data_IF_433812707514
#
_entry.id   IF_433812707514
#
_cell.length_a   1.000
_cell.length_b   1.000
_cell.length_c   1.000
_cell.angle_alpha   90.00
_cell.angle_beta   90.00
_cell.angle_gamma   90.00
#
_symmetry.space_group_name_H-M   'P 1'
#
loop_
_entity.id
_entity.type
_entity.pdbx_description
1 polymer ?
#
# COMPACT_ATOMS: atom_id res chain seq x y z
N UNK A 1 -3.60 -16.12 10.50
CA UNK A 1 -4.10 -15.38 11.71
C UNK A 1 -4.92 -16.66 12.89
N UNK A 2 -4.61 -16.79 14.09
CA UNK A 2 -5.24 -17.72 15.01
C UNK A 2 -7.10 -17.85 14.67
N UNK A 3 -7.71 -16.50 14.53
CA UNK A 3 -8.90 -16.45 13.78
C UNK A 3 -9.54 -17.10 12.41
N UNK A 4 -8.65 -17.82 11.62
CA UNK A 4 -8.71 -18.23 10.58
C UNK A 4 -8.49 -17.39 9.24
N UNK A 5 -8.60 -16.03 9.79
CA UNK A 5 -8.57 -15.18 8.55
C UNK A 5 -6.90 -15.01 7.97
N UNK A 6 -6.92 -14.81 6.83
CA UNK A 6 -6.05 -14.48 5.84
C UNK A 6 -5.83 -13.56 5.37
N UNK A 7 -4.71 -13.43 5.27
CA UNK A 7 -4.15 -12.01 4.88
C UNK A 7 -2.67 -11.72 4.01
N UNK A 8 -3.28 -11.25 2.67
CA UNK A 8 -2.31 -11.50 1.44
C UNK A 8 -1.65 -10.30 1.06
N UNK A 9 -0.55 -10.21 0.93
CA UNK A 9 0.35 -9.46 0.34
C UNK A 9 0.74 -9.33 -0.93
N UNK A 10 0.36 -8.03 -1.36
CA UNK A 10 0.55 -7.86 -3.00
C UNK A 10 1.22 -6.99 -3.48
N UNK A 11 2.26 -6.87 -4.44
CA UNK A 11 3.46 -6.38 -5.02
C UNK A 11 2.81 -5.06 -6.06
N UNK A 12 1.54 -5.61 -6.97
CA UNK A 12 1.22 -4.37 -7.70
C UNK A 12 -0.47 -4.68 -7.70
N UNK A 13 -0.93 -3.41 -7.86
CA UNK A 13 -2.54 -3.06 -7.50
C UNK A 13 -3.30 -3.89 -8.45
N UNK A 14 -3.07 -4.17 -9.64
CA UNK A 14 -3.89 -4.90 -10.47
C UNK A 14 -3.75 -6.49 -10.33
N UNK A 15 -3.08 -6.95 -8.87
CA UNK A 15 -3.53 -8.34 -8.63
C UNK A 15 -4.21 -8.24 -7.15
N UNK A 16 -4.41 -7.12 -6.55
CA UNK A 16 -5.66 -6.88 -5.58
C UNK A 16 -6.78 -7.52 -5.68
N UNK A 17 -7.54 -7.12 -7.14
CA UNK A 17 -8.75 -7.99 -7.00
C UNK A 17 -9.17 -9.41 -6.97
N UNK A 18 -7.83 -10.09 -7.30
CA UNK A 18 -7.74 -11.32 -7.02
C UNK A 18 -7.81 -12.14 -5.58
N UNK A 19 -7.64 -11.22 -4.67
CA UNK A 19 -7.65 -11.82 -3.31
C UNK A 19 -9.02 -11.60 -2.40
N UNK A 20 -9.42 -10.52 -2.81
CA UNK A 20 -10.95 -9.56 -2.57
C UNK A 20 -11.35 -11.06 -2.48
N UNK A 21 -11.68 -12.32 -2.93
CA UNK A 21 -12.68 -13.07 -2.64
C UNK A 21 -12.49 -13.73 -1.52
N UNK A 22 -11.02 -13.85 -0.64
CA UNK A 22 -10.00 -14.73 -0.14
C UNK A 22 -9.58 -14.15 1.25
N UNK A 23 -9.22 -13.14 0.93
CA UNK A 23 -8.47 -12.32 2.11
C UNK A 23 -9.64 -11.27 2.99
N UNK A 24 -9.02 -11.44 4.54
CA UNK A 24 -9.64 -10.18 5.16
C UNK A 24 -8.91 -8.89 5.60
N UNK A 25 -7.59 -9.57 4.76
CA UNK A 25 -6.41 -8.03 5.20
C UNK A 25 -5.39 -8.30 3.77
N UNK A 26 -5.72 -7.44 3.17
CA UNK A 26 -5.00 -7.25 1.60
C UNK A 26 -3.71 -6.04 1.79
N UNK A 27 -2.48 -6.25 2.26
CA UNK A 27 -1.41 -5.15 1.91
C UNK A 27 -1.32 -4.88 0.65
N UNK A 28 -1.21 -3.98 -0.25
CA UNK A 28 -0.46 -3.82 -1.34
C UNK A 28 0.75 -2.92 -1.46
N UNK A 29 1.61 -3.13 -2.25
CA UNK A 29 3.16 -2.73 -1.59
C UNK A 29 2.74 -1.63 -3.14
N UNK A 30 2.09 -1.17 -3.61
CA UNK A 30 1.95 0.21 -4.25
C UNK A 30 1.63 1.03 -4.04
N UNK A 31 2.00 2.34 -3.94
CA UNK A 31 1.90 3.73 -3.87
C UNK A 31 0.72 4.01 -4.36
N UNK A 32 0.28 3.96 -5.74
CA UNK A 32 -0.70 3.92 -6.61
C UNK A 32 -1.79 3.07 -6.64
N UNK A 33 -1.89 2.45 -5.87
CA UNK A 33 -2.96 1.50 -5.74
C UNK A 33 -4.58 2.24 -4.80
N UNK A 34 -5.49 2.01 -4.77
CA UNK A 34 -6.86 2.33 -3.84
C UNK A 34 -7.28 1.14 -3.46
N UNK A 35 -8.33 1.15 -2.81
CA UNK A 35 -9.08 0.12 -2.29
C UNK A 35 -10.34 -0.27 -3.35
N UNK A 36 -9.65 -1.94 -4.26
CA UNK A 36 -9.82 -2.48 -5.65
C UNK A 36 -11.34 -3.54 -4.98
N UNK A 37 -11.15 -4.02 -3.52
CA UNK A 37 -12.62 -4.54 -3.28
C UNK A 37 -13.61 -4.06 -3.16
N UNK A 38 -13.86 -2.73 -2.53
CA UNK A 38 -15.24 -2.35 -2.30
C UNK A 38 -15.74 -3.04 -1.62
N UNK A 39 -15.43 -3.55 -0.73
CA UNK A 39 -15.93 -5.27 0.63
C UNK A 39 -15.89 -4.13 1.64
N UNK A 40 -16.56 -3.78 2.77
CA UNK A 40 -16.09 -3.54 4.24
C UNK A 40 -15.98 -4.89 5.04
N UNK A 41 -15.82 -5.62 4.42
CA UNK A 41 -15.32 -6.98 5.73
C UNK A 41 -14.18 -7.72 4.31
N UNK A 42 -13.12 -6.60 3.88
CA UNK A 42 -11.58 -6.99 3.50
C UNK A 42 -11.03 -5.70 3.55
N UNK A 43 -10.37 -5.62 4.56
CA UNK A 43 -9.52 -4.52 4.90
C UNK A 43 -8.10 -4.31 3.70
N UNK A 44 -8.33 -2.95 3.15
CA UNK A 44 -7.44 -2.95 2.00
C UNK A 44 -6.36 -2.04 2.76
N UNK A 45 -5.44 -2.24 2.99
CA UNK A 45 -3.87 -1.28 3.28
C UNK A 45 -2.80 -0.51 1.97
N UNK A 46 -2.74 0.01 1.85
CA UNK A 46 -1.91 0.72 0.68
C UNK A 46 -0.67 1.19 1.14
N UNK A 47 0.63 0.90 0.43
CA UNK A 47 1.42 1.96 0.63
C UNK A 47 1.89 3.37 0.83
N UNK A 48 0.73 3.88 -0.05
CA UNK A 48 0.75 5.63 0.25
C UNK A 48 -0.15 5.73 1.85
N UNK A 49 -0.96 4.76 2.01
CA UNK A 49 -1.43 5.04 3.65
C UNK A 49 -0.29 4.54 4.53
N UNK A 50 0.84 3.48 4.27
CA UNK A 50 1.51 3.65 5.20
C UNK A 50 3.08 4.27 5.44
N UNK A 51 3.01 5.11 3.93
CA UNK A 51 3.84 5.99 3.95
C UNK A 51 3.48 7.26 4.40
N UNK A 52 2.51 7.69 4.29
CA UNK A 52 1.26 8.93 5.21
C UNK A 52 1.28 8.28 6.80
N UNK A 53 0.63 7.19 7.21
CA UNK A 53 0.37 6.85 7.99
C UNK A 53 1.33 5.93 9.37
N UNK A 54 2.51 6.03 8.86
CA UNK A 54 3.42 5.22 9.35
C UNK A 54 2.60 3.35 9.65
N UNK A 55 3.71 3.02 10.44
CA UNK A 55 2.69 1.53 10.49
C UNK A 55 1.80 1.61 11.28
N UNK A 56 1.03 0.28 10.91
CA UNK A 56 -0.56 -0.38 11.12
C UNK A 56 -0.64 -1.66 12.07
N UNK A 57 -1.03 -1.34 13.40
CA UNK A 57 -1.80 -2.10 13.77
C UNK A 57 -2.99 -3.02 13.12
N UNK A 58 -3.05 -4.61 13.10
CA UNK A 58 -4.32 -4.39 12.25
C UNK A 58 -4.68 -5.89 13.75
N UNK A 59 -6.34 -5.47 14.08
CA UNK A 59 -6.61 -6.42 14.87
C UNK A 59 -7.96 -7.45 13.94
N UNK A 60 -7.88 -8.90 14.65
CA UNK A 60 -9.18 -9.43 14.11
C UNK A 60 -9.56 -10.18 15.09
N UNK A 61 -10.86 -10.19 15.18
CA UNK A 61 -11.62 -10.82 16.12
C UNK A 61 -10.82 -12.43 15.99
N UNK A 62 -10.71 -13.18 17.17
CA UNK A 62 -10.53 -14.13 17.43
C UNK A 62 -11.05 -15.75 17.71
N UNK A 63 -12.69 -15.11 17.58
CA UNK A 63 -13.56 -15.92 17.37
C UNK A 63 -14.15 -16.27 16.05
N UNK A 64 -13.74 -15.07 15.37
CA UNK A 64 -14.15 -15.26 13.45
C UNK A 64 -13.36 -14.59 12.76
N UNK A 65 -13.24 -15.70 11.67
CA UNK A 65 -12.48 -15.00 10.48
C UNK A 65 -13.10 -13.64 9.58
N UNK A 66 -14.57 -13.27 9.76
CA UNK A 66 -15.43 -12.90 8.81
C UNK A 66 -15.76 -11.83 9.69
N UNK A 67 -15.22 -11.46 10.70
CA UNK A 67 -15.62 -10.20 11.10
C UNK A 67 -14.63 -9.43 10.44
N UNK A 68 -15.47 -8.04 10.34
CA UNK A 68 -14.03 -7.02 9.27
C UNK A 68 -13.23 -7.09 10.72
N UNK A 69 -11.67 -6.60 9.87
CA UNK A 69 -10.48 -6.26 11.08
C UNK A 69 -10.22 -4.96 11.21
N UNK A 70 -10.11 -4.76 12.62
CA UNK A 70 -10.09 -2.94 12.52
C UNK A 70 -8.21 -2.55 12.99
N UNK A 71 -8.40 -1.71 12.18
CA UNK A 71 -6.84 -0.88 12.32
C UNK A 71 -6.75 0.52 12.84
N UNK A 72 -5.29 0.53 13.64
CA UNK A 72 -4.65 1.75 13.99
C UNK A 72 -3.43 1.87 13.35
N UNK A 73 -3.30 3.07 13.13
CA UNK A 73 -1.91 3.93 12.60
C UNK A 73 -1.30 4.44 13.12
N UNK A 74 -0.06 4.39 13.29
CA UNK A 74 1.14 5.02 14.20
C UNK A 74 1.06 6.61 14.35
N UNK A 75 0.31 7.22 12.97
CA UNK A 75 0.64 8.43 12.99
C UNK A 75 -1.35 8.95 12.28
N UNK A 76 -1.71 10.13 13.32
CA UNK A 76 -3.02 10.37 13.14
C UNK A 76 -3.15 11.60 12.35
N UNK A 77 -4.14 12.06 11.50
CA UNK A 77 -4.10 13.11 11.13
C UNK A 77 -5.44 14.00 12.39
N UNK A 78 -5.04 15.38 12.28
CA UNK A 78 -4.20 16.17 11.55
C UNK A 78 -2.13 16.00 12.16
N UNK A 79 -1.32 15.87 10.58
CA UNK A 79 -0.43 15.47 11.81
C UNK A 79 0.52 16.74 12.37
N UNK A 80 0.98 15.81 13.42
CA UNK A 80 2.16 17.21 14.10
C UNK A 80 2.90 17.60 13.61
N UNK A 81 3.35 19.22 14.25
CA UNK A 81 4.75 19.64 13.05
C UNK A 81 5.66 18.83 12.73
N UNK A 82 5.88 18.13 13.72
CA UNK A 82 7.54 16.98 13.00
C UNK A 82 6.64 15.82 12.61
N UNK A 83 5.63 15.51 11.99
CA UNK A 83 5.30 14.55 11.02
C UNK A 83 4.98 15.37 9.28
N UNK A 84 4.69 16.31 9.68
CA UNK A 84 4.38 17.23 7.73
C UNK A 84 5.28 16.36 7.16
N UNK A 85 6.26 16.38 7.47
CA UNK A 85 7.36 15.77 6.07
C UNK A 85 6.73 14.29 5.25
N UNK A 86 6.28 13.27 6.47
CA UNK A 86 5.64 12.53 5.84
C UNK A 86 5.08 12.68 4.34
N UNK A 87 4.20 13.49 3.95
CA UNK A 87 3.79 14.25 2.68
C UNK A 87 4.35 14.28 1.58
N UNK A 88 5.47 14.59 1.53
CA UNK A 88 6.34 15.17 0.47
C UNK A 88 7.35 13.73 0.13
N UNK A 89 7.01 12.11 0.20
CA UNK A 89 7.49 11.36 -0.15
C UNK A 89 6.98 11.07 -1.94
N UNK A 90 7.23 10.59 -2.38
CA UNK A 90 6.70 10.00 -3.94
C UNK A 90 5.61 8.67 -3.38
N UNK A 91 5.66 8.37 -2.58
CA UNK A 91 4.85 7.21 -1.79
C UNK A 91 3.51 7.71 -1.02
N UNK A 92 3.68 9.00 -0.33
CA UNK A 92 3.02 9.33 -0.18
C UNK A 92 2.55 10.32 -0.84
N UNK A 93 2.43 10.99 -1.91
CA UNK A 93 2.18 11.93 -2.67
C UNK A 93 1.43 10.66 -3.48
N UNK A 94 1.57 9.08 -3.99
CA UNK A 94 0.72 8.51 -4.36
C UNK A 94 1.49 7.94 -6.17
N UNK A 95 2.52 8.09 -5.99
CA UNK A 95 3.45 8.39 -7.53
C UNK A 95 4.84 7.23 -7.33
N UNK A 96 3.97 6.33 -8.76
CA UNK A 96 5.30 5.42 -9.44
C UNK A 96 6.34 4.90 -8.26
N UNK A 97 7.46 4.16 -8.43
CA UNK A 97 8.65 3.76 -8.28
C UNK A 97 9.39 4.63 -9.01
N UNK A 98 10.64 5.14 -8.38
CA UNK A 98 11.65 5.70 -9.59
C UNK A 98 12.03 4.96 -10.63
N UNK A 99 11.71 5.67 -11.53
CA UNK A 99 12.41 4.79 -12.59
C UNK A 99 13.50 5.91 -13.14
N UNK A 100 14.82 5.68 -13.64
CA UNK A 100 15.94 5.93 -13.70
C UNK A 100 15.53 6.21 -15.32
N UNK A 101 15.70 7.41 -16.21
CA UNK A 101 15.73 7.90 -17.30
C UNK A 101 17.05 6.64 -17.81
N UNK A 102 16.53 6.68 -19.10
CA UNK A 102 17.69 5.36 -19.91
C UNK A 102 18.40 6.75 -20.69
N UNK A 103 19.85 6.91 -20.37
CA UNK A 103 20.73 7.27 -21.19
C UNK A 103 21.00 7.43 -22.40
N UNK A 104 20.67 8.57 -23.58
CA UNK A 104 20.76 8.52 -24.40
C UNK A 104 21.78 7.84 -24.98
N UNK A 105 21.83 6.61 -25.91
CA UNK A 105 23.27 6.30 -27.11
C UNK A 105 23.42 6.86 -27.88
N UNK A 106 24.57 7.81 -26.94
CA UNK A 106 25.52 8.51 -28.24
C UNK A 106 26.35 7.70 -29.21
N UNK A 107 25.61 7.07 -30.57
CA UNK A 107 26.37 6.88 -31.65
C UNK A 107 27.21 7.83 -32.31
N UNK A 108 28.87 7.25 -32.35
CA UNK A 108 29.50 7.67 -32.76
C UNK A 108 29.82 8.29 -34.17
N UNK A 109 29.70 9.54 -34.55
CA UNK A 109 29.41 9.90 -36.24
C UNK A 109 31.13 9.09 -36.92
N UNK A 110 30.87 9.09 -38.10
CA UNK A 110 32.19 8.53 -39.23
C UNK A 110 32.68 10.00 -38.89
N UNK A 111 34.23 9.20 -39.18
CA UNK A 111 34.68 10.54 -39.42
C UNK A 111 34.82 10.90 -41.01
N UNK A 112 34.64 12.44 -40.96
CA UNK A 112 34.82 13.09 -42.49
C UNK A 112 35.96 12.74 -43.30
#
# INVERSE_FOLDING_TARGET
HTSGAIIAYVEDRKDTWKACGFAELIVVNDATAYDACHDPLVLVITKRQLARKGSAAVFFDRQSATTPATISFAVDSPYRPWHTQRKYSREARGLAPFKKPEKPVVNPQPPQ
#
